data_IF_579769666081
#
_entry.id   IF_579769666081
#
_cell.length_a   1.000
_cell.length_b   1.000
_cell.length_c   1.000
_cell.angle_alpha   90.00
_cell.angle_beta   90.00
_cell.angle_gamma   90.00
#
_symmetry.space_group_name_H-M   'P 1'
#
loop_
_entity.id
_entity.type
_entity.pdbx_description
1 polymer ?
#
# COMPACT_ATOMS: atom_id res chain seq x y z
N UNK A 1 3.55 20.93 -1.89
CA UNK A 1 2.74 20.68 -0.96
C UNK A 1 1.30 19.72 -2.44
N UNK A 2 1.41 18.74 -2.58
CA UNK A 2 -0.08 18.62 -3.17
C UNK A 2 -0.99 17.55 -1.79
N UNK A 3 -2.39 17.48 -1.89
CA UNK A 3 -3.44 16.61 -1.53
C UNK A 3 -3.69 15.47 -2.89
N UNK A 4 -4.14 14.39 -2.14
CA UNK A 4 -4.07 13.21 -2.75
C UNK A 4 -5.89 12.34 -2.44
N UNK A 5 -6.46 11.96 -3.05
CA UNK A 5 -7.56 10.85 -2.95
C UNK A 5 -7.17 9.44 -3.14
N UNK A 6 -6.51 8.75 -2.56
CA UNK A 6 -6.26 7.22 -2.62
C UNK A 6 -7.33 6.32 -2.04
N UNK A 7 -7.97 5.42 -3.17
CA UNK A 7 -8.23 4.82 -2.61
C UNK A 7 -8.29 2.77 -3.38
N UNK A 8 -8.28 1.88 -3.24
CA UNK A 8 -8.36 0.45 -3.41
C UNK A 8 -9.49 0.30 -4.46
N UNK A 9 -9.82 -0.62 -5.27
CA UNK A 9 -10.79 -0.80 -6.34
C UNK A 9 -11.31 -1.76 -5.25
N UNK A 10 -13.20 -2.05 -5.25
CA UNK A 10 -13.68 -3.57 -5.11
C UNK A 10 -13.47 -3.13 -3.21
N UNK A 11 -14.07 -4.44 -2.64
CA UNK A 11 -14.02 -4.20 -1.38
C UNK A 11 -14.31 -6.46 -0.69
N UNK A 12 -14.30 -6.61 0.44
CA UNK A 12 -14.70 -8.01 1.48
C UNK A 12 -15.43 -8.46 0.39
N UNK A 13 -16.43 -7.77 0.27
CA UNK A 13 -17.74 -7.99 -0.10
C UNK A 13 -18.35 -8.07 -1.94
N UNK A 14 -17.83 -6.80 -2.63
CA UNK A 14 -17.69 -7.09 -4.12
C UNK A 14 -16.69 -6.97 -4.80
N UNK A 15 -15.61 -8.56 -4.07
CA UNK A 15 -14.39 -8.62 -4.83
C UNK A 15 -14.07 -8.53 -5.97
N UNK A 16 -12.88 -8.19 -6.57
CA UNK A 16 -12.00 -8.19 -7.75
C UNK A 16 -11.92 -9.46 -8.46
N UNK A 17 -11.01 -9.22 -8.64
CA UNK A 17 -10.06 -11.03 -9.38
C UNK A 17 -9.83 -11.21 -8.33
N UNK A 18 -9.61 -12.44 -8.21
CA UNK A 18 -9.70 -13.50 -7.05
C UNK A 18 -8.68 -14.68 -8.13
N UNK A 19 -7.52 -15.12 -7.35
CA UNK A 19 -6.78 -16.63 -8.23
C UNK A 19 -5.73 -17.07 -6.96
N UNK A 20 -6.19 -18.39 -6.51
CA UNK A 20 -5.85 -19.19 -5.38
C UNK A 20 -5.55 -18.64 -4.37
N UNK A 21 -4.88 -18.47 -3.97
CA UNK A 21 -4.71 -17.28 -2.21
C UNK A 21 -4.87 -15.42 -2.50
N UNK A 22 -4.51 -15.85 -3.76
CA UNK A 22 -4.52 -14.57 -4.20
C UNK A 22 -6.08 -13.15 -4.26
N UNK A 23 -6.22 -12.37 -3.66
CA UNK A 23 -7.67 -11.60 -3.67
C UNK A 23 -6.97 -9.66 -3.88
N UNK A 24 -7.69 -9.27 -5.00
CA UNK A 24 -7.22 -8.30 -5.68
C UNK A 24 -7.73 -6.78 -4.49
N UNK A 25 -8.81 -6.94 -3.67
CA UNK A 25 -9.07 -5.93 -2.89
C UNK A 25 -7.97 -5.79 -1.63
N UNK A 26 -7.22 -7.39 -1.68
CA UNK A 26 -6.44 -7.10 -0.78
C UNK A 26 -5.28 -6.40 -0.81
N UNK A 27 -4.51 -6.87 -2.28
CA UNK A 27 -3.56 -6.48 -2.41
C UNK A 27 -3.21 -5.22 -2.50
N UNK A 28 -4.39 -4.58 -3.69
CA UNK A 28 -4.23 -2.96 -4.12
C UNK A 28 -4.11 -2.51 -2.96
N UNK A 29 -4.89 -2.50 -1.71
CA UNK A 29 -4.73 -1.87 -0.85
C UNK A 29 -3.24 -2.01 0.47
N UNK A 30 -2.71 -2.96 0.35
CA UNK A 30 -1.02 -3.09 0.40
C UNK A 30 -0.18 -1.96 -0.29
N UNK A 31 -0.78 -1.83 -1.03
CA UNK A 31 0.31 -1.03 -2.52
C UNK A 31 -0.17 0.49 -2.02
N UNK A 32 -1.42 0.95 -1.86
CA UNK A 32 -2.01 2.18 -1.65
C UNK A 32 -2.13 2.66 -0.24
N UNK A 33 -1.61 1.33 0.68
CA UNK A 33 -1.95 2.62 2.03
C UNK A 33 0.05 2.78 2.44
N UNK A 34 0.71 1.83 1.42
CA UNK A 34 2.49 1.95 1.46
C UNK A 34 2.84 3.62 0.40
N UNK A 35 1.63 3.57 -0.12
CA UNK A 35 1.52 4.87 -1.39
C UNK A 35 1.50 5.84 -0.15
N UNK A 36 0.38 5.96 0.43
CA UNK A 36 -0.35 6.90 1.36
C UNK A 36 0.83 7.05 2.66
N UNK A 37 1.60 6.54 3.15
CA UNK A 37 2.37 6.67 4.13
C UNK A 37 3.67 7.32 3.37
N UNK A 38 3.90 7.26 2.48
CA UNK A 38 5.12 7.46 1.87
C UNK A 38 4.90 8.61 1.49
N UNK A 39 3.70 9.19 0.64
CA UNK A 39 3.59 10.63 0.80
C UNK A 39 3.33 11.16 1.45
N UNK A 40 2.70 10.86 2.49
CA UNK A 40 2.59 11.56 3.76
C UNK A 40 3.48 12.18 4.36
N UNK A 41 5.02 11.25 4.23
CA UNK A 41 6.23 11.12 4.72
C UNK A 41 6.95 12.53 4.42
N UNK A 42 6.90 12.39 2.94
CA UNK A 42 6.83 13.88 2.17
C UNK A 42 6.01 14.95 2.57
N UNK A 43 5.19 14.88 3.05
CA UNK A 43 4.64 16.41 3.50
C UNK A 43 3.41 16.58 2.89
N UNK A 44 2.98 15.73 1.74
CA UNK A 44 1.62 15.52 0.75
C UNK A 44 0.30 15.31 1.98
N UNK A 45 -0.42 15.90 1.84
CA UNK A 45 -1.72 15.38 2.28
C UNK A 45 -2.62 13.87 1.49
N UNK A 46 -3.20 13.09 2.71
CA UNK A 46 -3.88 12.77 1.79
C UNK A 46 -5.01 11.41 2.18
N UNK A 47 -5.87 11.52 2.00
CA UNK A 47 -6.57 10.77 1.91
C UNK A 47 -7.57 9.38 1.52
N UNK A 48 -7.93 9.03 2.64
CA UNK A 48 -8.02 7.25 2.13
C UNK A 48 -9.65 6.66 1.99
N UNK A 49 -10.28 6.82 0.34
CA UNK A 49 -11.19 7.30 -0.02
C UNK A 49 -12.07 5.95 -0.48
N UNK A 50 -10.81 4.80 0.07
CA UNK A 50 -11.89 3.43 0.24
C UNK A 50 -13.16 2.99 0.32
N UNK A 51 -13.63 2.53 -0.21
CA UNK A 51 -14.97 1.57 0.11
C UNK A 51 -14.69 0.50 0.85
N UNK A 52 -15.50 0.17 2.02
CA UNK A 52 -15.51 -1.06 2.73
C UNK A 52 -16.83 -1.53 2.95
N UNK A 53 -17.91 -1.14 2.74
CA UNK A 53 -19.29 -0.92 3.03
C UNK A 53 -20.40 -1.32 2.35
N UNK A 54 -19.92 -0.98 0.80
CA UNK A 54 -20.74 -1.03 -0.51
C UNK A 54 -20.72 -2.60 -0.49
N UNK A 55 -22.41 -3.15 -0.38
CA UNK A 55 -22.69 -4.64 -1.23
C UNK A 55 -22.51 -4.82 -2.35
N UNK A 56 -22.89 -4.09 -3.46
CA UNK A 56 -23.23 -3.75 -5.27
C UNK A 56 -21.46 -3.18 -5.20
N UNK A 57 -21.80 -3.60 -6.48
CA UNK A 57 -20.48 -2.69 -7.41
C UNK A 57 -21.06 -1.66 -7.79
N UNK A 58 -22.42 -0.99 -7.96
CA UNK A 58 -23.05 -0.03 -7.86
C UNK A 58 -22.52 1.08 -6.94
N UNK A 59 -22.94 0.51 -5.46
CA UNK A 59 -22.87 1.27 -4.55
C UNK A 59 -20.79 1.12 -3.72
N UNK A 60 -20.34 0.28 -4.25
CA UNK A 60 -18.78 0.35 -4.35
C UNK A 60 -18.03 1.84 -4.73
N UNK A 61 -18.52 1.98 -6.03
CA UNK A 61 -18.19 2.77 -7.14
C UNK A 61 -18.78 4.30 -6.26
N UNK A 62 -19.94 4.08 -6.18
CA UNK A 62 -20.94 5.92 -6.09
C UNK A 62 -20.25 6.18 -4.36
N UNK A 63 -19.83 5.21 -3.63
CA UNK A 63 -19.32 5.55 -2.47
C UNK A 63 -17.63 6.18 -2.68
N UNK A 64 -16.68 5.17 -3.25
CA UNK A 64 -15.38 5.64 -3.62
C UNK A 64 -15.79 6.94 -4.15
N UNK A 65 -16.32 7.35 -4.81
CA UNK A 65 -16.82 8.68 -6.08
C UNK A 65 -17.23 9.99 -5.45
N UNK A 66 -18.04 10.01 -4.20
CA UNK A 66 -18.54 10.36 -3.34
C UNK A 66 -17.59 10.98 -1.92
N UNK A 67 -16.68 9.80 -1.76
CA UNK A 67 -15.96 9.92 -0.77
C UNK A 67 -14.76 11.06 -1.11
N UNK A 68 -14.43 10.55 -2.38
CA UNK A 68 -12.96 11.42 -3.03
C UNK A 68 -13.36 12.64 -3.16
N UNK A 69 -14.83 12.93 -3.72
CA UNK A 69 -15.49 14.35 -4.16
C UNK A 69 -15.76 15.31 -3.33
N UNK A 70 -15.84 14.83 -1.80
CA UNK A 70 -15.66 15.49 -0.54
C UNK A 70 -14.76 16.25 -0.05
N UNK A 71 -13.50 16.00 -0.44
CA UNK A 71 -11.98 16.61 -0.46
C UNK A 71 -11.72 17.21 -1.67
N UNK A 72 -11.46 18.59 -1.38
CA UNK A 72 -10.21 19.39 -2.63
C UNK A 72 -9.11 18.53 -2.65
N UNK A 73 -8.76 18.02 -3.40
CA UNK A 73 -7.29 17.08 -4.12
C UNK A 73 -7.30 17.53 -4.98
N UNK A 74 -6.09 17.51 -5.20
CA UNK A 74 -4.70 17.66 -6.76
C UNK A 74 -4.79 16.31 -7.57
N UNK A 75 -5.34 15.07 -7.22
CA UNK A 75 -5.13 13.77 -7.87
C UNK A 75 -6.10 12.29 -7.22
N UNK A 76 -6.94 11.66 -8.20
CA UNK A 76 -7.50 10.69 -7.30
C UNK A 76 -6.64 9.56 -8.31
N UNK A 77 -6.44 8.39 -6.99
CA UNK A 77 -5.56 7.46 -7.64
C UNK A 77 -6.19 6.24 -7.21
N UNK A 78 -6.93 5.19 -8.14
CA UNK A 78 -7.22 4.18 -8.08
C UNK A 78 -6.03 2.56 -8.15
N UNK A 79 -6.56 1.99 -7.62
CA UNK A 79 -5.46 0.33 -7.28
C UNK A 79 -6.25 -0.25 -7.32
N UNK A 80 -5.72 -1.09 -8.63
CA UNK A 80 -6.09 -2.47 -8.75
C UNK A 80 -4.78 -3.27 -9.46
N UNK A 81 -5.59 -4.33 -9.67
CA UNK A 81 -4.53 -5.70 -10.39
C UNK A 81 -5.41 -6.14 -11.52
N UNK A 82 -5.09 -6.37 -12.65
CA UNK A 82 -5.77 -6.89 -13.65
C UNK A 82 -5.77 -8.66 -13.54
N UNK A 83 -6.35 -9.11 -14.54
CA UNK A 83 -6.63 -10.59 -14.54
C UNK A 83 -7.15 -10.61 -15.80
N UNK A 84 -6.41 -11.80 -16.58
CA UNK A 84 -7.16 -12.84 -17.52
C UNK A 84 -6.97 -14.39 -17.79
N UNK A 85 -6.65 -15.02 -18.33
CA UNK A 85 -6.52 -16.33 -18.94
C UNK A 85 -5.54 -17.21 -18.43
N UNK A 86 -4.90 -16.24 -17.40
CA UNK A 86 -2.81 -16.58 -16.89
C UNK A 86 -1.84 -16.10 -17.64
N UNK A 87 -2.26 -15.56 -19.09
CA UNK A 87 -0.77 -15.19 -20.40
C UNK A 87 -0.92 -13.68 -19.84
N UNK A 88 -2.22 -12.95 -19.78
CA UNK A 88 -2.00 -11.47 -19.45
C UNK A 88 -0.59 -11.52 -18.53
N UNK A 89 0.13 -10.29 -19.02
CA UNK A 89 1.49 -9.78 -18.25
C UNK A 89 1.67 -8.25 -18.32
N UNK A 90 2.02 -7.89 -16.99
CA UNK A 90 2.70 -6.43 -17.26
C UNK A 90 1.80 -5.30 -16.77
N UNK A 91 2.05 -4.36 -16.44
CA UNK A 91 1.22 -2.71 -15.54
C UNK A 91 1.06 -2.23 -16.86
N UNK A 92 -0.28 -1.80 -16.39
CA UNK A 92 -0.78 -0.49 -17.16
C UNK A 92 -1.41 0.72 -16.19
N UNK A 93 -1.50 1.95 -16.52
CA UNK A 93 -2.37 2.86 -16.05
C UNK A 93 -3.53 3.40 -17.18
N UNK A 94 -4.59 3.60 -16.50
CA UNK A 94 -6.29 4.19 -17.16
C UNK A 94 -6.27 5.85 -17.12
N UNK A 95 -6.87 6.30 -17.85
CA UNK A 95 -6.39 7.71 -17.95
C UNK A 95 -8.06 8.28 -18.75
N UNK A 96 -8.80 9.01 -17.59
CA UNK A 96 -9.26 10.10 -18.93
C UNK A 96 -9.11 11.27 -19.44
N UNK A 97 -8.11 11.90 -18.94
CA UNK A 97 -7.20 13.47 -19.18
C UNK A 97 -5.77 13.46 -18.82
N UNK A 98 -5.67 12.44 -18.11
CA UNK A 98 -4.11 12.31 -17.76
C UNK A 98 -3.33 11.21 -17.93
N UNK A 99 -2.65 11.80 -19.64
CA UNK A 99 -2.09 10.82 -20.55
C UNK A 99 -0.41 10.59 -20.13
N UNK A 100 0.13 11.95 -19.97
CA UNK A 100 1.37 11.65 -19.84
C UNK A 100 1.51 11.47 -18.34
N UNK A 101 1.37 11.92 -16.82
CA UNK A 101 1.03 11.48 -15.84
C UNK A 101 0.88 9.60 -15.80
N UNK A 102 0.06 9.19 -16.38
CA UNK A 102 -0.58 7.68 -16.92
C UNK A 102 0.40 6.97 -17.33
N UNK A 103 1.53 7.29 -18.51
CA UNK A 103 2.44 7.08 -19.11
C UNK A 103 3.76 7.15 -18.22
N UNK A 104 3.67 8.18 -17.89
CA UNK A 104 5.22 8.16 -16.55
C UNK A 104 5.05 7.21 -15.36
N UNK A 105 4.00 6.84 -15.11
CA UNK A 105 4.00 5.98 -13.86
C UNK A 105 3.51 4.38 -14.48
N UNK A 106 3.43 4.02 -15.35
CA UNK A 106 3.73 2.98 -16.18
C UNK A 106 4.65 1.99 -16.48
N UNK A 107 5.73 3.27 -16.88
CA UNK A 107 7.05 3.21 -17.84
C UNK A 107 7.87 3.05 -16.16
N UNK A 108 7.65 3.65 -15.41
CA UNK A 108 8.73 4.06 -13.63
C UNK A 108 8.29 2.65 -13.35
N UNK A 109 7.18 2.00 -13.10
CA UNK A 109 6.59 0.93 -12.72
C UNK A 109 7.37 -0.59 -13.83
N UNK A 110 7.11 -0.36 -14.90
CA UNK A 110 7.89 -1.36 -15.54
C UNK A 110 9.42 -1.63 -15.68
N UNK A 111 10.05 -0.39 -15.63
CA UNK A 111 11.39 -0.10 -15.20
C UNK A 111 11.56 -0.59 -13.52
N UNK A 112 10.96 -0.43 -13.13
CA UNK A 112 11.54 -0.95 -10.90
C UNK A 112 11.24 -2.57 -10.76
N UNK A 113 10.49 -2.48 -11.33
CA UNK A 113 9.91 -4.29 -10.89
C UNK A 113 10.10 -5.21 -11.78
N UNK A 114 10.15 -4.58 -13.10
CA UNK A 114 10.59 -5.41 -14.06
C UNK A 114 9.58 -6.16 -14.33
N UNK A 115 8.52 -5.63 -14.46
CA UNK A 115 7.08 -5.66 -15.31
C UNK A 115 7.14 -5.27 -16.41
N UNK A 116 6.05 -5.75 -18.04
CA UNK A 116 6.08 -5.37 -18.82
C UNK A 116 5.32 -4.31 -19.18
N UNK A 117 5.39 -3.29 -19.39
CA UNK A 117 4.85 -1.75 -19.92
C UNK A 117 3.62 -2.24 -21.17
N UNK A 118 2.47 -2.14 -20.30
CA UNK A 118 1.57 -2.00 -21.43
C UNK A 118 1.11 -0.68 -21.80
N UNK A 119 1.75 0.31 -20.97
CA UNK A 119 1.50 2.20 -21.16
C UNK A 119 0.27 2.56 -20.13
N UNK A 120 0.17 3.99 -20.93
CA UNK A 120 -1.28 4.49 -20.39
C UNK A 120 -2.47 4.43 -21.72
N UNK A 121 -3.65 3.73 -21.15
CA UNK A 121 -5.02 3.67 -21.85
C UNK A 121 -6.13 4.15 -21.68
N UNK A 122 -6.37 4.87 -22.57
CA UNK A 122 -7.81 6.12 -22.07
C UNK A 122 -9.03 5.43 -21.99
N UNK A 123 -9.59 5.51 -20.95
CA UNK A 123 -11.08 5.12 -20.39
C UNK A 123 -12.09 6.35 -20.09
N UNK A 124 -12.49 6.40 -20.71
CA UNK A 124 -13.69 7.53 -20.21
C UNK A 124 -15.66 6.86 -20.28
N UNK A 125 -15.00 5.81 -20.21
CA UNK A 125 -16.66 4.70 -19.21
C UNK A 125 -15.98 4.35 -17.71
N UNK A 126 -14.83 4.36 -17.59
CA UNK A 126 -14.77 4.12 -16.27
C UNK A 126 -15.41 5.13 -15.27
N UNK A 127 -15.93 4.67 -14.39
CA UNK A 127 -16.85 5.50 -12.99
C UNK A 127 -16.11 6.29 -12.32
N UNK A 128 -14.79 5.80 -11.88
CA UNK A 128 -14.24 6.68 -10.98
C UNK A 128 -13.25 7.59 -11.62
N UNK A 129 -12.90 7.85 -13.01
CA UNK A 129 -12.03 8.34 -13.81
C UNK A 129 -12.97 9.20 -14.68
N UNK A 130 -13.95 9.13 -15.07
CA UNK A 130 -15.45 9.63 -15.29
C UNK A 130 -16.39 10.56 -13.94
N UNK A 131 -16.36 9.75 -13.06
CA UNK A 131 -17.13 10.31 -11.46
C UNK A 131 -16.06 11.46 -10.91
N UNK A 132 -15.34 11.36 -10.72
CA UNK A 132 -14.29 11.79 -9.68
C UNK A 132 -14.51 13.67 -10.60
N UNK A 133 -14.09 14.80 -9.29
CA UNK A 133 -14.69 16.20 -9.89
C UNK A 133 -12.67 16.30 -9.98
N UNK A 134 -11.93 16.03 -9.32
CA UNK A 134 -10.63 15.99 -9.45
C UNK A 134 -9.96 15.04 -10.76
N UNK A 135 -8.80 15.47 -11.55
CA UNK A 135 -7.94 14.32 -12.21
C UNK A 135 -7.82 12.92 -11.89
N UNK A 136 -8.14 12.27 -12.07
CA UNK A 136 -7.92 10.95 -12.07
C UNK A 136 -7.25 9.74 -12.70
N UNK A 137 -6.57 8.87 -12.40
CA UNK A 137 -5.94 7.60 -12.61
C UNK A 137 -6.22 6.62 -12.23
N UNK A 138 -6.37 5.10 -12.85
CA UNK A 138 -6.47 3.85 -12.17
C UNK A 138 -5.49 3.15 -12.87
N UNK A 139 -4.67 2.65 -11.51
CA UNK A 139 -3.32 1.48 -11.73
C UNK A 139 -3.56 0.28 -11.52
N UNK A 140 -3.17 -0.60 -12.92
CA UNK A 140 -3.57 -1.79 -12.71
C UNK A 140 -2.38 -2.42 -12.40
N UNK A 141 -1.87 -2.98 -11.04
CA UNK A 141 -0.69 -3.59 -10.72
C UNK A 141 -0.01 -4.50 -10.95
N UNK A 142 -0.15 -5.50 -12.40
CA UNK A 142 0.12 -6.14 -12.95
C UNK A 142 -0.75 -7.18 -12.48
N UNK A 143 -1.10 -8.75 -13.11
CA UNK A 143 -1.74 -9.41 -13.46
C UNK A 143 -2.01 -10.96 -12.10
N UNK A 144 -3.06 -10.46 -11.56
CA UNK A 144 -3.28 -11.49 -10.27
C UNK A 144 -2.98 -12.90 -10.31
N UNK A 145 -3.73 -13.20 -12.09
CA UNK A 145 -3.25 -14.55 -12.40
C UNK A 145 -2.04 -14.91 -12.89
N UNK A 146 -1.21 -14.28 -13.42
CA UNK A 146 0.09 -14.51 -13.65
C UNK A 146 1.18 -14.67 -12.34
N UNK A 147 2.18 -15.77 -12.76
CA UNK A 147 2.85 -16.06 -11.94
C UNK A 147 3.93 -15.12 -12.11
N UNK A 148 4.68 -14.65 -13.40
CA UNK A 148 5.47 -14.30 -13.84
C UNK A 148 5.48 -12.77 -13.35
N UNK A 149 4.52 -12.12 -13.14
CA UNK A 149 3.85 -10.49 -12.33
C UNK A 149 4.10 -10.72 -10.85
N UNK A 150 3.44 -11.95 -10.62
CA UNK A 150 3.47 -12.33 -9.06
C UNK A 150 4.80 -12.48 -8.29
N UNK A 151 5.47 -12.95 -8.89
CA UNK A 151 6.67 -13.43 -8.27
C UNK A 151 7.92 -12.32 -8.27
N UNK A 152 7.27 -11.38 -8.99
CA UNK A 152 7.97 -9.47 -8.87
C UNK A 152 7.10 -8.87 -7.71
N UNK A 153 6.03 -9.27 -6.99
CA UNK A 153 5.41 -8.29 -6.29
C UNK A 153 6.09 -8.12 -5.01
N UNK A 154 6.70 -6.93 -4.86
CA UNK A 154 6.62 -6.18 -3.59
C UNK A 154 5.88 -5.10 -3.25
N UNK A 155 5.67 -5.03 -2.48
CA UNK A 155 4.82 -3.57 -1.92
C UNK A 155 5.44 -2.52 -2.04
N UNK A 156 6.51 -2.68 -1.25
CA UNK A 156 7.65 -1.21 -0.97
C UNK A 156 8.17 -0.91 -2.19
N UNK A 157 8.61 -1.79 -3.17
CA UNK A 157 9.27 -0.92 -4.12
C UNK A 157 8.37 -1.04 -5.26
N UNK A 158 6.72 -1.35 -5.33
CA UNK A 158 6.29 -0.85 -6.01
C UNK A 158 5.57 0.38 -5.62
N UNK A 159 5.04 0.72 -4.57
CA UNK A 159 5.36 2.28 -3.72
C UNK A 159 6.28 3.53 -3.89
N UNK A 160 7.37 3.19 -3.68
CA UNK A 160 8.28 3.96 -4.13
C UNK A 160 8.24 4.04 -5.42
N UNK A 161 8.28 3.09 -6.47
CA UNK A 161 8.17 3.47 -8.10
C UNK A 161 7.13 4.80 -8.10
N UNK A 162 5.97 4.74 -7.65
CA UNK A 162 4.76 5.28 -7.96
C UNK A 162 4.92 6.40 -6.82
N UNK A 163 4.95 6.42 -6.01
CA UNK A 163 6.14 7.92 -5.41
C UNK A 163 7.20 8.34 -5.78
N UNK A 164 8.30 7.84 -6.73
CA UNK A 164 8.98 8.81 -7.36
C UNK A 164 8.41 9.11 -8.66
N UNK A 165 7.45 8.47 -9.31
CA UNK A 165 6.83 8.68 -10.52
C UNK A 165 6.30 10.54 -10.36
N UNK A 166 5.13 10.53 -9.28
CA UNK A 166 4.53 11.30 -9.06
C UNK A 166 4.92 12.58 -8.55
N UNK A 167 6.13 12.57 -7.76
CA UNK A 167 6.71 13.66 -6.89
C UNK A 167 8.47 13.91 -7.46
N UNK A 168 8.94 12.84 -8.05
CA UNK A 168 10.42 12.85 -8.74
C UNK A 168 11.10 12.36 -7.31
N UNK A 169 10.68 12.40 -5.82
CA UNK A 169 11.55 12.23 -4.82
C UNK A 169 10.85 10.59 -4.29
N UNK A 170 11.67 9.44 -4.04
CA UNK A 170 11.95 8.48 -3.51
C UNK A 170 10.98 8.83 -2.17
N UNK A 171 10.11 8.42 -2.30
CA UNK A 171 8.96 8.19 -0.53
C UNK A 171 10.36 7.77 0.33
N UNK A 172 10.77 8.29 1.10
CA UNK A 172 11.51 7.98 2.06
C UNK A 172 12.14 6.58 2.08
N UNK A 173 13.64 6.66 1.40
CA UNK A 173 14.26 4.93 1.35
C UNK A 173 14.33 4.47 2.95
N UNK A 174 15.09 3.58 2.53
CA UNK A 174 15.30 2.73 3.40
C UNK A 174 16.13 3.28 5.16
N UNK A 175 16.27 4.69 4.48
CA UNK A 175 17.19 5.32 5.72
C UNK A 175 15.49 5.83 7.04
N UNK A 176 14.24 5.92 6.36
CA UNK A 176 13.13 6.10 6.82
C UNK A 176 11.99 5.05 7.76
N UNK A 177 12.81 3.73 7.37
CA UNK A 177 12.15 2.52 7.73
C UNK A 177 12.75 2.75 9.35
N UNK A 178 11.73 3.14 10.41
CA UNK A 178 12.36 2.55 11.82
C UNK A 178 12.08 1.22 12.12
N UNK A 179 12.99 0.79 12.48
CA UNK A 179 13.07 -0.01 13.36
C UNK A 179 13.70 -0.21 15.13
N UNK A 180 12.93 -1.21 15.46
CA UNK A 180 12.97 -0.96 17.03
C UNK A 180 13.21 -2.21 17.74
N UNK A 181 14.61 -2.09 18.76
CA UNK A 181 14.57 -2.91 19.84
C UNK A 181 13.83 -2.72 21.09
N UNK A 182 13.77 -3.44 21.75
CA UNK A 182 13.37 -3.76 23.07
C UNK A 182 14.24 -4.03 23.95
N UNK A 183 14.16 -3.83 25.39
CA UNK A 183 14.82 -4.35 26.64
C UNK A 183 14.09 -5.73 26.84
N UNK A 184 15.24 -5.74 27.26
CA UNK A 184 15.35 -7.37 27.88
C UNK A 184 13.91 -7.82 28.72
N UNK A 185 13.11 -8.52 28.48
CA UNK A 185 11.90 -8.84 28.82
C UNK A 185 11.99 -10.68 29.46
N UNK A 186 11.25 -11.16 30.56
CA UNK A 186 11.12 -12.34 31.19
C UNK A 186 11.02 -13.33 30.09
N UNK A 187 11.35 -14.72 29.81
CA UNK A 187 10.44 -15.56 29.03
C UNK A 187 9.35 -15.86 28.83
N UNK A 188 8.72 -15.35 30.40
CA UNK A 188 6.95 -15.32 30.28
C UNK A 188 6.31 -14.68 29.12
N UNK A 189 6.94 -13.66 29.16
CA UNK A 189 6.38 -12.30 28.46
C UNK A 189 6.29 -12.36 26.74
N UNK A 190 7.56 -13.68 26.44
CA UNK A 190 8.18 -13.36 24.92
C UNK A 190 6.56 -13.53 24.22
N UNK A 191 5.74 -14.05 24.50
CA UNK A 191 4.25 -14.86 23.73
C UNK A 191 3.79 -13.61 23.54
N UNK A 192 3.69 -12.48 24.41
CA UNK A 192 2.71 -11.05 24.63
C UNK A 192 3.66 -10.01 23.57
N UNK A 193 5.05 -10.30 23.33
CA UNK A 193 5.88 -9.79 22.73
C UNK A 193 5.65 -9.83 21.55
N UNK A 194 5.65 -10.87 20.97
CA UNK A 194 5.58 -11.82 19.88
C UNK A 194 4.17 -11.24 19.26
N UNK A 195 2.62 -11.49 19.77
CA UNK A 195 1.90 -11.02 19.60
C UNK A 195 1.75 -10.25 19.49
N UNK A 196 2.46 -8.52 20.20
CA UNK A 196 2.14 -7.42 19.91
C UNK A 196 2.75 -6.80 18.33
N UNK A 197 3.78 -7.81 18.16
CA UNK A 197 4.32 -7.38 16.97
C UNK A 197 3.21 -7.90 15.20
N UNK A 198 2.82 -8.91 15.94
CA UNK A 198 1.32 -9.22 15.35
C UNK A 198 0.51 -8.37 14.77
N UNK A 199 -0.51 -7.73 16.10
CA UNK A 199 -1.07 -7.27 16.06
C UNK A 199 -0.67 -5.55 15.58
N UNK A 200 0.35 -5.24 15.39
CA UNK A 200 1.09 -4.44 14.54
C UNK A 200 0.85 -4.21 13.23
N UNK A 201 1.28 -5.63 12.66
CA UNK A 201 1.31 -5.88 11.72
C UNK A 201 2.78 -5.64 11.37
N UNK A 202 3.98 -6.38 11.68
CA UNK A 202 5.49 -5.98 11.90
C UNK A 202 5.64 -7.33 12.22
N UNK A 203 6.67 -7.36 11.38
CA UNK A 203 7.46 -9.32 11.66
C UNK A 203 9.27 -8.46 12.24
N UNK A 204 9.63 -9.41 12.41
CA UNK A 204 11.02 -9.13 12.80
C UNK A 204 11.85 -11.13 13.83
N UNK A 205 12.59 -10.62 15.04
CA UNK A 205 13.20 -11.34 15.30
C UNK A 205 12.67 -11.56 17.07
N UNK A 206 12.93 -12.70 17.93
CA UNK A 206 12.67 -12.63 19.30
C UNK A 206 13.96 -13.52 19.30
N UNK A 207 14.90 -12.66 20.42
CA UNK A 207 15.95 -13.60 20.42
C UNK A 207 15.89 -13.65 21.77
N UNK A 208 16.21 -15.34 22.11
CA UNK A 208 16.31 -15.44 23.87
C UNK A 208 17.76 -15.68 23.91
N UNK A 209 17.29 -15.11 25.18
CA UNK A 209 19.41 -15.42 25.82
C UNK A 209 19.41 -16.51 26.95
N UNK A 210 20.66 -16.92 27.08
CA UNK A 210 20.98 -17.96 28.12
C UNK A 210 20.62 -17.98 29.47
N UNK A 211 20.12 -16.39 29.82
CA UNK A 211 19.50 -16.36 31.13
C UNK A 211 18.02 -16.42 31.55
N UNK A 212 17.58 -16.51 30.63
CA UNK A 212 16.18 -16.89 29.95
C UNK A 212 15.31 -15.60 30.21
N UNK A 213 15.92 -14.36 29.33
CA UNK A 213 15.77 -13.02 28.98
C UNK A 213 15.79 -12.89 27.67
N UNK A 214 14.86 -12.24 27.08
CA UNK A 214 14.59 -12.01 25.48
C UNK A 214 14.35 -10.80 25.15
N UNK A 215 15.07 -9.95 23.71
CA UNK A 215 13.85 -9.08 23.28
C UNK A 215 13.47 -9.42 21.69
N UNK A 216 12.72 -8.44 21.55
CA UNK A 216 12.49 -8.53 19.63
C UNK A 216 13.54 -7.31 19.61
N UNK A 217 13.97 -7.83 17.94
CA UNK A 217 13.93 -6.78 17.17
C UNK A 217 13.07 -6.78 15.71
N UNK A 218 12.46 -5.59 15.64
CA UNK A 218 11.92 -5.78 14.30
C UNK A 218 12.92 -4.94 12.91
N UNK A 219 12.01 -5.54 11.90
CA UNK A 219 12.37 -5.18 10.48
C UNK A 219 12.21 -3.64 10.50
N UNK A 220 12.66 -3.16 9.19
CA UNK A 220 12.16 -1.82 8.97
C UNK A 220 10.54 -1.57 9.07
N UNK A 221 10.13 -0.84 9.51
CA UNK A 221 8.66 -0.24 8.79
C UNK A 221 8.67 1.39 9.03
N UNK A 222 7.74 1.77 8.41
CA UNK A 222 6.99 2.97 8.61
C UNK A 222 6.57 3.47 9.82
N UNK A 223 6.65 4.69 10.62
CA UNK A 223 5.96 4.99 11.42
C UNK A 223 5.00 4.57 12.36
N UNK A 224 3.86 4.43 11.15
CA UNK A 224 2.59 3.94 12.01
C UNK A 224 2.41 3.22 12.49
N UNK A 225 3.16 1.97 12.07
CA UNK A 225 3.38 0.36 12.43
C UNK A 225 3.64 0.40 13.52
N UNK A 226 4.98 0.99 13.29
CA UNK A 226 6.26 1.05 15.03
C UNK A 226 5.50 1.89 16.00
N UNK A 227 4.48 2.85 15.47
CA UNK A 227 3.92 3.64 16.24
C UNK A 227 3.05 2.83 17.56
N UNK A 228 2.29 1.77 16.83
CA UNK A 228 0.95 0.73 17.33
C UNK A 228 1.93 -0.05 18.39
N UNK A 229 3.35 -0.17 18.31
CA UNK A 229 4.17 -1.22 18.97
C UNK A 229 4.78 -0.95 20.41
N UNK A 230 5.37 0.41 20.01
CA UNK A 230 5.78 1.26 20.66
C UNK A 230 4.56 1.58 21.56
N UNK A 231 3.56 1.94 21.43
CA UNK A 231 2.55 2.42 22.21
C UNK A 231 2.19 1.14 22.95
N UNK A 232 2.33 0.06 22.92
CA UNK A 232 1.95 -0.83 23.42
C UNK A 232 3.25 -1.38 24.45
N UNK A 233 4.56 -1.50 24.49
CA UNK A 233 5.71 -1.15 25.10
C UNK A 233 5.30 -0.01 25.98
N UNK A 234 4.32 0.89 25.79
CA UNK A 234 4.92 1.96 26.67
C UNK A 234 4.20 1.88 27.77
N UNK A 235 2.56 1.48 27.32
CA UNK A 235 1.67 1.05 27.93
C UNK A 235 2.05 -0.07 29.26
N UNK A 236 2.89 -0.74 29.05
CA UNK A 236 3.76 -1.70 30.32
C UNK A 236 5.14 -1.14 30.57
N UNK A 237 5.13 -0.11 30.29
CA UNK A 237 6.57 0.80 30.60
C UNK A 237 7.88 -0.36 30.43
N UNK A 238 7.66 -1.00 29.18
CA UNK A 238 8.77 -1.56 28.87
C UNK A 238 10.14 -0.84 27.58
N UNK A 239 10.98 -0.85 27.82
CA UNK A 239 12.38 0.06 27.33
C UNK A 239 12.18 -0.16 26.04
N UNK A 240 12.97 0.39 24.84
CA UNK A 240 12.77 -0.37 23.54
C UNK A 240 13.78 1.28 23.08
N UNK A 241 14.41 0.92 22.08
CA UNK A 241 15.42 2.18 21.09
C UNK A 241 14.59 1.92 20.00
N UNK A 242 15.13 3.08 19.14
CA UNK A 242 15.07 3.08 17.40
C UNK A 242 16.39 2.84 17.16
N UNK A 243 16.43 1.55 16.16
CA UNK A 243 17.51 0.81 15.08
C UNK A 243 17.69 1.38 14.34
N UNK A 244 19.17 1.64 13.31
CA UNK A 244 19.17 1.64 11.66
C UNK A 244 19.40 0.61 11.52
#
# INVERSE_FOLDING_TARGET
MARYSLHGGHNSIVQGANFGNRKEHVLDRQVKDAVAAKLRALGHTVYDDTDEVGTTQSQNLNNIIRNSNSHAVDLVISFHLNASDGNGQGVEVLYYDQKDLAAKISAQLAKDIGWRDRGAKQRTDLAVLNGTKAPAILIELGFIDNESDMAKWNVDKIANSIVFALTGQTGGGAADLLKVKTGGVAFSNLQALAQAMVDAGIDGQIVVQKDGIGYAMTNGYPSGNIDKFTAWLDARKWYYEYVR
#
